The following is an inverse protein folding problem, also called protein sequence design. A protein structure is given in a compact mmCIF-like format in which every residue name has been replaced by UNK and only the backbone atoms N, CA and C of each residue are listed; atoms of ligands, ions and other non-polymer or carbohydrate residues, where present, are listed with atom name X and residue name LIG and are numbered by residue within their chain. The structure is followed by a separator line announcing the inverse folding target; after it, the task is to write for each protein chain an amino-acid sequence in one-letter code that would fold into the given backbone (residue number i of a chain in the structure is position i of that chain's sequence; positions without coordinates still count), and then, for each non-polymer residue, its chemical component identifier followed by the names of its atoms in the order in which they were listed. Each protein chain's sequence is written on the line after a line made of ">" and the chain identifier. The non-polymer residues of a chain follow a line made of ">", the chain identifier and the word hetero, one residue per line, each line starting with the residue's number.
data_IF_559636625240
#
_entry.id   IF_559636625240
#
_cell.length_a   1.000
_cell.length_b   1.000
_cell.length_c   1.000
_cell.angle_alpha   90.00
_cell.angle_beta   90.00
_cell.angle_gamma   90.00
#
_symmetry.space_group_name_H-M   'P 1'
#
loop_
_entity.id
_entity.type
_entity.pdbx_description
1 polymer ?
#
# COMPACT_ATOMS: atom_id res chain seq x y z
N UNK A 1 9.50 18.08 -14.98
CA UNK A 1 8.45 17.84 -15.31
C UNK A 1 7.36 18.07 -16.46
N UNK A 2 6.65 17.41 -17.41
CA UNK A 2 5.85 18.18 -18.38
C UNK A 2 4.39 18.42 -17.62
N UNK A 3 3.75 19.39 -18.07
CA UNK A 3 2.21 19.71 -17.58
C UNK A 3 1.16 18.97 -17.94
N UNK A 4 1.49 18.13 -18.96
CA UNK A 4 0.50 16.79 -19.53
C UNK A 4 0.67 15.76 -18.40
N UNK A 5 1.38 15.20 -17.74
CA UNK A 5 1.77 14.49 -16.74
C UNK A 5 0.94 14.82 -15.31
N UNK A 6 1.37 16.50 -14.75
CA UNK A 6 0.68 16.67 -13.81
C UNK A 6 -0.71 16.63 -14.03
N UNK A 7 -1.33 17.07 -15.07
CA UNK A 7 -2.56 16.59 -15.55
C UNK A 7 -3.26 15.22 -15.13
N UNK A 8 -2.72 14.67 -15.69
CA UNK A 8 -2.98 12.98 -15.80
C UNK A 8 -2.92 12.45 -14.20
N UNK A 9 -2.10 13.28 -13.45
CA UNK A 9 -1.82 12.61 -12.40
C UNK A 9 -3.08 13.25 -11.28
N UNK A 10 -3.26 14.53 -11.62
CA UNK A 10 -4.77 15.26 -10.78
C UNK A 10 -5.63 14.61 -11.07
N UNK A 11 -5.94 14.59 -12.47
CA UNK A 11 -7.53 13.66 -13.36
C UNK A 11 -7.32 12.43 -12.40
N UNK A 12 -6.29 11.52 -12.31
CA UNK A 12 -6.29 10.48 -11.27
C UNK A 12 -7.14 10.49 -10.32
N UNK A 13 -6.37 11.44 -9.20
CA UNK A 13 -6.91 11.57 -8.10
C UNK A 13 -8.30 12.18 -7.93
N UNK A 14 -8.47 12.95 -8.94
CA UNK A 14 -9.89 13.60 -8.88
C UNK A 14 -11.11 12.49 -9.30
N UNK A 15 -10.94 11.75 -10.47
CA UNK A 15 -11.57 10.55 -10.58
C UNK A 15 -11.54 9.09 -9.28
N UNK A 16 -10.72 9.10 -8.50
CA UNK A 16 -10.98 8.14 -7.80
C UNK A 16 -11.61 8.95 -6.40
N UNK A 17 -11.71 10.20 -6.24
CA UNK A 17 -12.30 11.03 -5.33
C UNK A 17 -13.48 10.86 -5.33
N UNK A 18 -13.96 10.92 -6.78
CA UNK A 18 -15.56 10.99 -6.97
C UNK A 18 -16.07 9.78 -6.38
N UNK A 19 -15.69 8.66 -6.10
CA UNK A 19 -16.29 6.99 -5.63
C UNK A 19 -15.21 7.11 -4.06
N UNK A 20 -14.12 7.61 -4.11
CA UNK A 20 -13.81 7.64 -2.61
C UNK A 20 -14.16 8.69 -1.98
N UNK A 21 -15.43 9.24 -1.49
CA UNK A 21 -15.88 10.41 -0.62
C UNK A 21 -15.28 10.64 0.40
N UNK A 22 -14.98 12.13 1.04
CA UNK A 22 -14.19 12.19 2.21
C UNK A 22 -12.75 12.01 2.65
N UNK A 23 -12.29 11.03 1.38
CA UNK A 23 -11.02 10.82 1.98
C UNK A 23 -9.65 11.02 0.58
N UNK A 24 -9.39 12.36 0.34
CA UNK A 24 -8.26 12.48 -0.25
C UNK A 24 -7.21 12.64 -0.22
N UNK A 25 -6.89 12.16 1.06
CA UNK A 25 -5.41 11.56 1.72
C UNK A 25 -4.95 10.26 1.46
N UNK A 26 -6.40 9.50 1.40
CA UNK A 26 -5.89 8.33 1.35
C UNK A 26 -5.84 7.67 -0.24
N UNK A 27 -6.80 7.97 -1.15
CA UNK A 27 -6.85 8.49 -2.63
C UNK A 27 -5.17 8.83 -3.14
N UNK A 28 -4.32 9.93 -2.28
CA UNK A 28 -3.41 10.09 -2.59
C UNK A 28 -2.57 9.32 -2.43
N UNK A 29 -2.43 8.68 -0.84
CA UNK A 29 -1.27 7.61 -0.39
C UNK A 29 -1.35 6.49 -1.41
N UNK A 30 -2.89 6.22 -1.90
CA UNK A 30 -2.75 5.16 -2.96
C UNK A 30 -1.94 5.42 -4.01
N UNK A 31 -2.10 6.54 -4.77
CA UNK A 31 -1.43 7.04 -5.84
C UNK A 31 0.19 6.80 -5.83
N UNK A 32 0.62 7.68 -4.38
CA UNK A 32 1.43 7.29 -4.80
C UNK A 32 2.20 6.17 -4.33
N UNK A 33 1.28 5.14 -3.36
CA UNK A 33 1.61 3.74 -3.37
C UNK A 33 2.31 2.64 -4.94
N UNK A 34 1.05 3.12 -5.58
CA UNK A 34 1.42 2.63 -7.03
C UNK A 34 2.82 2.85 -7.81
N UNK A 35 2.85 4.68 -7.91
CA UNK A 35 3.88 5.06 -8.49
C UNK A 35 4.92 4.61 -7.86
N UNK A 36 4.91 4.65 -6.55
CA UNK A 36 6.56 4.21 -5.52
C UNK A 36 6.55 2.67 -5.49
N UNK A 37 5.69 1.74 -6.19
CA UNK A 37 5.90 0.67 -6.55
C UNK A 37 5.34 -0.58 -5.31
N UNK A 38 4.69 0.25 -4.61
CA UNK A 38 4.69 -0.27 -2.89
C UNK A 38 3.36 -0.64 -2.77
N UNK A 39 3.10 -1.58 -1.60
CA UNK A 39 1.60 -2.15 -1.24
C UNK A 39 1.22 -1.72 -0.11
N UNK A 40 -0.10 -1.33 0.25
CA UNK A 40 -0.84 -0.58 1.48
C UNK A 40 -1.78 -1.66 2.35
N UNK A 41 -1.11 -1.33 3.40
CA UNK A 41 -2.30 -1.99 4.37
C UNK A 41 -3.06 -1.03 5.33
N UNK A 42 -4.46 -0.96 5.03
CA UNK A 42 -5.73 -0.32 5.44
C UNK A 42 -6.11 -0.93 6.64
N UNK A 43 -5.94 -0.16 7.82
CA UNK A 43 -6.83 -0.80 9.19
C UNK A 43 -7.73 -0.23 9.11
N UNK A 44 -8.90 -1.33 9.38
CA UNK A 44 -9.95 -0.40 10.07
C UNK A 44 -10.76 -1.03 10.32
N UNK A 45 -12.32 -0.77 11.21
CA UNK A 45 -13.14 -1.68 10.81
C UNK A 45 -14.24 -1.82 9.66
N UNK A 46 -14.84 -3.16 10.02
CA UNK A 46 -15.60 -3.18 8.67
C UNK A 46 -16.52 -2.00 7.71
N UNK A 47 -16.73 -1.60 6.16
CA UNK A 47 -17.74 -0.78 6.25
C UNK A 47 -17.51 0.35 5.05
N UNK A 48 -15.73 0.59 5.52
CA UNK A 48 -15.51 2.26 5.40
C UNK A 48 -15.12 2.57 4.06
N UNK A 49 -15.36 1.42 2.76
CA UNK A 49 -15.46 1.88 1.49
C UNK A 49 -13.46 1.20 1.17
N UNK A 50 -13.30 0.17 1.85
CA UNK A 50 -11.81 0.05 1.32
C UNK A 50 -12.18 -0.68 -0.19
N UNK A 51 -13.35 -1.40 -0.39
CA UNK A 51 -13.27 -2.03 -2.01
C UNK A 51 -13.43 -1.33 -2.66
N UNK A 52 -14.20 -0.03 -2.72
CA UNK A 52 -14.01 1.33 -3.60
C UNK A 52 -12.75 1.51 -3.82
N UNK A 53 -11.98 1.89 -2.90
CA UNK A 53 -10.31 2.28 -3.32
C UNK A 53 -10.16 1.26 -4.61
N UNK A 54 -9.83 0.20 -4.07
CA UNK A 54 -9.32 -0.79 -4.73
C UNK A 54 -9.60 -0.96 -6.24
N UNK A 55 -11.37 -1.27 -6.58
CA UNK A 55 -12.04 -1.12 -7.26
C UNK A 55 -11.85 0.16 -8.31
N UNK A 56 -11.76 1.33 -8.02
CA UNK A 56 -11.53 2.60 -8.57
C UNK A 56 -10.25 2.92 -8.58
N UNK A 57 -9.15 2.40 -8.08
CA UNK A 57 -7.59 2.21 -8.83
C UNK A 57 -7.50 1.39 -10.03
N UNK A 58 -8.01 0.09 -9.90
CA UNK A 58 -8.37 -0.54 -11.36
C UNK A 58 -8.58 0.11 -11.97
N UNK A 59 -9.88 0.63 -12.05
CA UNK A 59 -10.82 0.98 -13.38
C UNK A 59 -9.58 2.36 -14.06
N UNK A 60 -9.49 3.13 -12.98
CA UNK A 60 -8.79 4.13 -13.63
C UNK A 60 -7.15 3.95 -14.08
N UNK A 61 -6.56 3.04 -13.88
CA UNK A 61 -5.57 2.77 -14.48
C UNK A 61 -5.71 1.54 -15.60
N UNK A 62 -7.07 1.04 -16.24
CA UNK A 62 -7.23 -0.27 -16.97
C UNK A 62 -6.67 -1.07 -16.60
N UNK A 63 -7.01 -1.61 -15.39
CA UNK A 63 -6.44 -2.65 -15.29
C UNK A 63 -7.23 -3.97 -14.27
N UNK A 64 -6.73 -5.28 -14.40
CA UNK A 64 -7.31 -5.92 -13.78
C UNK A 64 -7.66 -5.91 -12.22
N UNK A 65 -8.52 -6.10 -11.73
CA UNK A 65 -9.28 -6.38 -10.38
C UNK A 65 -9.49 -7.50 -9.46
N UNK A 66 -8.73 -7.36 -8.38
CA UNK A 66 -8.79 -8.95 -7.99
C UNK A 66 -9.19 -8.88 -6.47
N UNK A 67 -10.45 -9.03 -5.70
CA UNK A 67 -10.97 -8.91 -4.27
C UNK A 67 -10.75 -10.29 -3.81
N UNK A 68 -9.66 -10.42 -2.93
CA UNK A 68 -10.09 -11.98 -1.89
C UNK A 68 -10.11 -11.54 -0.43
N UNK A 69 -10.99 -12.74 -0.03
CA UNK A 69 -11.48 -12.37 1.31
C UNK A 69 -10.46 -13.39 2.04
N UNK A 70 -9.69 -13.35 2.97
CA UNK A 70 -8.88 -13.95 3.37
C UNK A 70 -9.32 -14.71 4.80
N UNK A 71 -9.74 -15.89 4.52
CA UNK A 71 -10.31 -16.35 5.42
C UNK A 71 -9.38 -17.59 6.42
N UNK A 72 -9.67 -18.11 7.01
CA UNK A 72 -9.28 -18.94 8.42
C UNK A 72 -8.32 -20.46 7.83
N UNK A 73 -9.75 -21.05 6.91
CA UNK A 73 -9.46 -22.48 6.20
C UNK A 73 -9.01 -21.94 4.27
N UNK A 74 -8.75 -20.68 4.27
CA UNK A 74 -7.92 -20.86 3.07
C UNK A 74 -6.29 -21.21 3.08
N UNK A 75 -5.98 -22.03 1.84
CA UNK A 75 -4.73 -22.43 1.58
C UNK A 75 -3.47 -21.33 0.74
N UNK A 76 -2.67 -21.55 0.74
CA UNK A 76 -1.62 -20.81 0.11
C UNK A 76 -2.14 -20.63 -1.36
N UNK A 77 -2.44 -22.99 -1.89
CA UNK A 77 -2.62 -22.39 -3.43
C UNK A 77 -4.05 -21.78 -3.65
N UNK A 78 -4.66 -21.18 -2.74
CA UNK A 78 -5.90 -20.65 -3.18
C UNK A 78 -5.72 -19.77 -4.13
N UNK A 79 -4.65 -18.64 -3.21
CA UNK A 79 -4.03 -17.41 -3.40
C UNK A 79 -2.90 -17.28 -4.99
N UNK A 80 -1.73 -18.62 -4.39
CA UNK A 80 -1.06 -18.34 -5.63
C UNK A 80 -1.43 -19.25 -7.39
N UNK A 81 -2.72 -20.15 -6.65
CA UNK A 81 -2.69 -20.98 -8.30
C UNK A 81 -2.18 -22.37 -8.18
N UNK A 82 -2.75 -23.32 -8.53
CA UNK A 82 -2.61 -24.58 -8.62
C UNK A 82 -2.49 -25.30 -9.77
N UNK A 83 -1.12 -26.60 -10.06
CA UNK A 83 -1.29 -27.18 -10.99
C UNK A 83 -2.37 -28.40 -11.12
N UNK A 84 -3.35 -28.44 -12.14
CA UNK A 84 -4.47 -29.76 -12.62
C UNK A 84 -3.76 -30.45 -13.65
N UNK A 85 -3.94 -31.50 -13.14
CA UNK A 85 -3.41 -32.66 -14.05
C UNK A 85 -4.68 -32.51 -15.13
N UNK A 86 -4.23 -32.27 -16.35
CA UNK A 86 -5.04 -33.14 -17.29
C UNK A 86 -5.85 -34.32 -17.81
N UNK A 87 -6.70 -34.74 -17.72
CA UNK A 87 -6.53 -36.72 -17.93
C UNK A 87 -6.66 -36.39 -19.52
N UNK A 88 -6.89 -35.46 -20.26
CA UNK A 88 -7.05 -35.93 -21.43
C UNK A 88 -5.42 -35.54 -22.39
N UNK A 89 -4.64 -35.35 -21.86
CA UNK A 89 -3.16 -34.66 -22.49
C UNK A 89 -2.15 -35.57 -21.54
N UNK A 90 -2.40 -35.94 -20.46
CA UNK A 90 -1.65 -36.33 -19.43
C UNK A 90 -0.55 -36.11 -18.92
N UNK A 91 -0.50 -34.34 -18.94
CA UNK A 91 0.08 -33.35 -18.26
C UNK A 91 -0.43 -32.43 -17.28
N UNK A 92 0.07 -31.63 -16.51
CA UNK A 92 -0.19 -30.57 -15.80
C UNK A 92 -0.27 -29.68 -15.97
N UNK A 93 -1.73 -29.14 -16.20
CA UNK A 93 -1.57 -27.02 -16.51
C UNK A 93 -1.73 -26.11 -15.07
N UNK A 94 -0.61 -24.88 -15.56
CA UNK A 94 -0.61 -24.43 -14.04
C UNK A 94 -2.26 -23.24 -14.13
N UNK A 95 -2.83 -23.04 -13.21
CA UNK A 95 -4.07 -22.41 -12.95
C UNK A 95 -3.55 -20.90 -12.20
N UNK A 96 -3.34 -19.93 -12.97
CA UNK A 96 -3.04 -18.71 -11.58
C UNK A 96 -4.49 -18.66 -10.95
N UNK A 97 -3.57 -18.48 -9.53
CA UNK A 97 -4.39 -17.91 -8.80
C UNK A 97 -4.99 -16.56 -8.66
N UNK A 98 -6.01 -16.09 -7.90
CA UNK A 98 -6.71 -14.72 -7.82
C UNK A 98 -4.99 -13.50 -7.72
N UNK A 99 -4.28 -13.65 -7.51
CA UNK A 99 -3.25 -12.61 -7.42
C UNK A 99 -2.79 -12.26 -8.39
N UNK A 100 -2.97 -12.77 -9.80
CA UNK A 100 -2.70 -12.46 -10.95
C UNK A 100 -3.31 -11.53 -11.49
N UNK A 101 -3.55 -10.56 -10.85
CA UNK A 101 -4.76 -9.13 -11.51
C UNK A 101 -3.49 -7.56 -10.46
N UNK A 102 -3.79 -6.51 -11.50
CA UNK A 102 -2.80 -5.36 -11.28
C UNK A 102 -3.63 -5.16 -9.49
N UNK A 103 -4.24 -4.87 -9.55
CA UNK A 103 -4.61 -4.46 -7.69
C UNK A 103 -5.45 -6.02 -7.41
N UNK A 104 -4.92 -5.94 -6.18
CA UNK A 104 -5.67 -6.86 -5.29
C UNK A 104 -6.08 -6.55 -4.28
N UNK A 105 -7.71 -6.53 -4.05
CA UNK A 105 -8.00 -6.29 -2.49
C UNK A 105 -7.64 -7.55 -1.56
N UNK A 106 -7.15 -7.74 -0.65
CA UNK A 106 -6.79 -8.67 0.51
C UNK A 106 -7.31 -8.19 1.61
N UNK A 107 -8.73 -8.96 1.87
CA UNK A 107 -9.23 -8.35 2.84
C UNK A 107 -9.12 -9.33 3.75
N UNK A 108 -8.91 -8.80 5.43
CA UNK A 108 -8.67 -9.09 6.57
C UNK A 108 -8.04 -9.99 6.36
N UNK A 109 -6.56 -10.08 6.20
CA UNK A 109 -5.14 -10.63 6.17
C UNK A 109 -4.66 -11.12 7.75
N UNK A 110 -5.23 -10.38 8.82
CA UNK A 110 -4.96 -11.28 9.90
C UNK A 110 -5.96 -12.80 10.34
N UNK A 111 -6.85 -12.69 9.64
CA UNK A 111 -7.59 -13.92 9.89
C UNK A 111 -7.08 -15.16 9.12
N UNK A 112 -6.35 -15.13 8.04
CA UNK A 112 -6.02 -16.34 7.54
C UNK A 112 -4.51 -16.79 8.29
N UNK A 113 -4.32 -18.69 8.22
CA UNK A 113 -2.82 -18.51 8.76
C UNK A 113 -1.80 -18.14 8.46
N UNK A 114 -0.31 -18.26 9.47
CA UNK A 114 0.80 -17.67 8.97
C UNK A 114 1.01 -18.06 7.79
N UNK A 115 0.97 -19.46 7.41
CA UNK A 115 1.47 -19.82 6.19
C UNK A 115 0.76 -19.38 4.54
N UNK A 116 -0.11 -19.03 4.67
CA UNK A 116 -1.41 -18.28 3.64
C UNK A 116 -0.70 -16.96 3.67
N UNK A 117 -0.61 -16.17 4.75
CA UNK A 117 0.10 -15.00 4.75
C UNK A 117 0.87 -14.66 3.98
N UNK A 118 2.18 -15.31 4.39
CA UNK A 118 3.88 -15.60 4.09
C UNK A 118 3.46 -15.80 2.46
N UNK A 119 2.30 -16.48 2.06
CA UNK A 119 2.77 -17.03 0.36
C UNK A 119 2.00 -15.80 -0.30
N UNK A 120 1.15 -15.27 0.26
CA UNK A 120 0.79 -13.61 -0.10
C UNK A 120 1.86 -12.96 -0.30
N UNK A 121 2.85 -12.40 0.62
CA UNK A 121 3.76 -11.78 1.03
C UNK A 121 5.25 -11.88 0.54
N UNK A 122 4.85 -12.66 0.17
CA UNK A 122 6.49 -13.45 -0.88
C UNK A 122 6.22 -13.12 -2.43
N UNK A 123 4.76 -13.41 -3.10
CA UNK A 123 4.29 -12.45 -3.92
C UNK A 123 4.21 -11.32 -3.98
N UNK A 124 4.21 -10.54 -3.15
CA UNK A 124 4.42 -9.26 -3.00
C UNK A 124 5.91 -8.65 -3.00
N UNK A 125 6.35 -9.48 -2.72
CA UNK A 125 8.45 -9.10 -2.64
C UNK A 125 8.88 -9.44 -3.84
N UNK A 126 8.30 -10.56 -4.12
CA UNK A 126 9.24 -10.95 -5.28
C UNK A 126 8.62 -10.74 -6.91
N UNK A 127 7.44 -10.45 -6.59
CA UNK A 127 6.68 -9.89 -8.13
C UNK A 127 6.33 -11.02 -8.69
N UNK A 128 6.23 -12.39 -7.98
CA UNK A 128 6.42 -13.87 -9.17
C UNK A 128 5.95 -14.85 -8.01
N UNK A 129 5.36 -15.68 -8.98
CA UNK A 129 4.35 -16.79 -7.68
C UNK A 129 5.43 -18.37 -8.28
N UNK A 130 6.34 -18.84 -7.65
CA UNK A 130 6.85 -20.36 -7.94
C UNK A 130 5.93 -21.37 -7.33
N UNK A 131 5.51 -22.03 -8.51
CA UNK A 131 4.78 -23.49 -8.10
C UNK A 131 5.20 -24.39 -9.13
N UNK A 132 5.31 -25.29 -8.73
CA UNK A 132 6.23 -27.11 -8.62
C UNK A 132 7.67 -26.43 -9.98
N UNK A 133 8.22 -25.83 -9.20
CA UNK A 133 9.35 -25.26 -9.59
C UNK A 133 9.97 -24.80 -11.19
N UNK A 134 8.55 -23.72 -11.39
CA UNK A 134 8.23 -22.84 -12.44
C UNK A 134 7.93 -21.84 -11.77
N UNK A 135 8.41 -20.63 -12.26
CA UNK A 135 8.50 -19.20 -11.64
C UNK A 135 7.27 -18.54 -13.10
N UNK A 136 6.11 -17.96 -11.98
CA UNK A 136 5.29 -16.97 -13.15
C UNK A 136 5.38 -15.53 -12.47
N UNK A 137 5.68 -14.90 -13.53
CA UNK A 137 5.64 -13.38 -13.00
C UNK A 137 4.08 -12.96 -12.77
N UNK A 138 4.23 -12.01 -11.81
CA UNK A 138 2.97 -11.05 -11.53
C UNK A 138 2.79 -9.88 -12.87
N UNK A 139 1.45 -9.68 -12.98
CA UNK A 139 1.28 -8.51 -13.99
C UNK A 139 2.14 -7.19 -13.59
N UNK A 140 2.69 -6.21 -14.56
CA UNK A 140 3.31 -4.90 -14.14
C UNK A 140 1.94 -4.07 -14.63
N UNK A 141 1.72 -3.16 -13.55
CA UNK A 141 1.76 -3.00 -12.16
C UNK A 141 1.08 -4.47 -11.39
N UNK A 142 1.64 -4.36 -10.45
CA UNK A 142 1.16 -5.46 -8.88
C UNK A 142 1.25 -4.62 -7.77
N UNK A 143 -0.17 -4.17 -7.23
CA UNK A 143 0.05 -3.91 -6.31
C UNK A 143 -1.38 -4.65 -4.88
N UNK A 144 -1.00 -4.63 -3.95
CA UNK A 144 -1.98 -5.31 -3.36
C UNK A 144 -2.22 -4.33 -1.86
N UNK A 145 -3.64 -4.03 -2.01
CA UNK A 145 -4.36 -3.14 -1.04
C UNK A 145 -4.69 -4.75 0.00
N UNK A 146 -3.89 -4.62 1.37
CA UNK A 146 -4.39 -5.64 2.20
C UNK A 146 -5.40 -4.80 3.33
N UNK A 147 -6.50 -5.58 3.97
CA UNK A 147 -6.76 -4.95 4.90
C UNK A 147 -7.23 -5.43 6.53
N UNK A 148 -6.37 -4.91 7.51
CA UNK A 148 -6.65 -5.72 9.07
C UNK A 148 -7.88 -5.06 9.85
N UNK A 149 -8.64 -5.88 10.87
CA UNK A 149 -8.88 -5.48 11.61
C UNK A 149 -8.35 -5.72 13.14
N UNK A 150 -8.00 -4.16 13.63
CA UNK A 150 -7.18 -4.13 15.09
C UNK A 150 -7.95 -4.86 15.54
N UNK A 151 -9.16 -4.89 16.00
CA UNK A 151 -10.27 -5.03 17.11
C UNK A 151 -10.79 -6.43 17.11
N UNK A 152 -10.58 -7.12 16.22
CA UNK A 152 -11.23 -8.47 16.25
C UNK A 152 -9.77 -9.60 16.76
N UNK A 153 -9.87 -10.00 18.07
CA UNK A 153 -8.76 -10.88 18.55
C UNK A 153 -8.92 -12.09 19.32
N UNK A 154 -10.07 -12.97 18.51
CA UNK A 154 -10.59 -14.30 17.96
C UNK A 154 -10.42 -14.80 16.84
N UNK A 155 -9.37 -15.42 16.54
CA UNK A 155 -9.49 -16.64 15.30
C UNK A 155 -8.72 -15.40 14.64
N UNK A 156 -7.53 -14.39 15.23
CA UNK A 156 -6.89 -13.82 14.02
C UNK A 156 -5.04 -14.05 14.34
N UNK A 157 -4.45 -13.51 13.55
CA UNK A 157 -2.84 -14.24 13.31
C UNK A 157 -2.21 -12.50 13.03
N UNK A 158 -1.58 -12.12 14.02
CA UNK A 158 -1.19 -10.62 13.92
C UNK A 158 0.39 -10.68 12.72
N UNK A 159 -0.18 -9.92 11.83
CA UNK A 159 1.30 -9.89 11.10
C UNK A 159 2.41 -9.33 12.11
N UNK A 160 3.83 -10.36 12.08
CA UNK A 160 5.00 -10.07 12.64
C UNK A 160 5.69 -8.74 11.87
N UNK A 161 6.47 -7.74 13.06
CA UNK A 161 7.11 -7.06 12.31
C UNK A 161 7.90 -7.09 10.93
N UNK A 162 8.76 -7.95 11.15
CA UNK A 162 9.12 -8.53 9.72
C UNK A 162 8.29 -8.89 8.08
N UNK A 163 6.97 -9.08 8.47
CA UNK A 163 6.23 -8.87 6.96
C UNK A 163 5.12 -7.76 6.65
N UNK A 164 5.29 -6.82 8.04
CA UNK A 164 4.84 -5.47 7.84
C UNK A 164 5.46 -4.65 7.44
N UNK A 165 7.15 -4.31 7.24
CA UNK A 165 8.01 -4.17 6.67
C UNK A 165 8.15 -3.94 4.91
N UNK A 166 6.88 -5.46 4.68
CA UNK A 166 6.57 -5.44 3.12
C UNK A 166 5.74 -4.33 2.56
N UNK A 167 5.14 -3.87 3.44
CA UNK A 167 3.79 -2.51 3.20
C UNK A 167 4.87 -1.44 2.80
N UNK A 168 4.22 -0.79 1.88
CA UNK A 168 4.82 0.75 1.63
C UNK A 168 4.12 1.62 2.94
N UNK A 169 2.93 1.74 3.02
CA UNK A 169 2.04 2.31 3.79
C UNK A 169 1.48 1.34 5.06
N UNK A 170 1.04 1.91 6.06
CA UNK A 170 0.07 1.37 7.23
C UNK A 170 -0.86 2.54 7.25
N UNK A 171 -2.23 2.51 6.85
CA UNK A 171 -3.05 3.65 7.15
C UNK A 171 -4.50 3.58 7.98
N UNK A 172 -4.38 4.55 9.00
CA UNK A 172 -6.03 4.56 9.54
C UNK A 172 -6.75 5.30 8.32
N UNK A 173 -7.91 4.64 8.16
CA UNK A 173 -8.66 5.07 7.42
C UNK A 173 -10.10 5.91 7.80
N UNK A 174 -10.54 5.30 9.15
CA UNK A 174 -12.44 6.32 9.95
C UNK A 174 -13.09 6.34 9.11
N UNK A 175 -14.11 6.51 10.47
CA UNK A 175 -15.63 7.20 10.10
C UNK A 175 -15.20 7.81 8.91
N UNK A 176 -15.80 8.24 8.05
CA UNK A 176 -15.94 9.58 6.99
C UNK A 176 -17.02 10.61 7.73
N UNK A 177 -16.84 12.22 7.92
CA UNK A 177 -18.18 12.86 8.81
C UNK A 177 -19.19 12.34 7.97
N UNK A 178 -20.21 12.99 9.29
CA UNK A 178 -21.54 12.95 8.87
C UNK A 178 -22.09 13.78 7.93
N UNK A 179 -21.41 14.38 7.28
CA UNK A 179 -21.85 15.08 5.83
C UNK A 179 -21.55 14.12 4.80
N UNK A 180 -20.99 13.50 4.93
CA UNK A 180 -19.84 12.75 3.68
C UNK A 180 -21.19 11.27 3.86
N UNK A 181 -21.32 10.97 5.01
CA UNK A 181 -22.12 9.52 5.15
C UNK A 181 -23.31 9.52 4.48
N UNK A 182 -23.49 11.09 4.75
CA UNK A 182 -25.13 11.54 4.00
C UNK A 182 -25.27 11.74 2.63
N UNK A 183 -24.03 11.50 1.97
CA UNK A 183 -24.02 11.72 0.73
C UNK A 183 -23.86 10.57 0.11
N UNK A 184 -22.64 9.35 0.27
CA UNK A 184 -22.54 8.13 0.42
C UNK A 184 -24.12 7.18 0.46
N UNK A 185 -24.85 7.84 1.31
CA UNK A 185 -26.28 7.18 1.81
C UNK A 185 -27.07 7.64 0.00
N UNK A 186 -27.17 8.81 -0.25
CA UNK A 186 -27.78 9.56 -1.61
C UNK A 186 -27.04 8.82 -2.63
N UNK A 187 -26.05 8.42 -2.78
CA UNK A 187 -25.32 8.06 -4.09
C UNK A 187 -25.38 7.08 -4.22
N UNK A 188 -25.60 5.52 -3.16
CA UNK A 188 -25.89 4.43 -3.11
C UNK A 188 -27.02 4.06 -3.49
N UNK A 189 -28.32 4.92 -3.27
CA UNK A 189 -29.74 4.70 -3.63
C UNK A 189 -29.67 5.11 -5.35
N UNK A 190 -28.82 5.33 -5.89
CA UNK A 190 -28.75 5.36 -7.73
C UNK A 190 -27.91 4.18 -8.60
N UNK A 191 -27.01 2.97 -7.23
CA UNK A 191 -26.14 2.41 -8.03
C UNK A 191 -24.96 2.48 -7.11
N UNK A 192 -23.89 1.12 -7.62
CA UNK A 192 -22.87 1.66 -7.09
C UNK A 192 -21.88 2.39 -8.20
N UNK A 193 -20.90 3.70 -7.92
CA UNK A 193 -20.38 4.62 -8.85
C UNK A 193 -19.22 3.93 -9.19
N UNK A 194 -18.77 3.03 -8.62
CA UNK A 194 -17.29 2.71 -9.62
C UNK A 194 -17.41 2.02 -10.90
N UNK A 195 -19.08 1.50 -10.86
CA UNK A 195 -18.64 0.83 -11.98
C UNK A 195 -18.87 1.95 -13.65
N UNK A 196 -19.31 2.69 -13.10
CA UNK A 196 -19.14 4.03 -14.05
C UNK A 196 -17.51 4.76 -14.26
N UNK A 197 -17.24 4.44 -13.89
CA UNK A 197 -15.38 4.93 -13.48
C UNK A 197 -15.01 4.79 -15.26
N UNK A 198 -14.38 5.52 -16.00
CA UNK A 198 -13.67 5.46 -16.92
C UNK A 198 -12.70 5.53 -16.97
N UNK A 199 -11.77 4.30 -17.86
CA UNK A 199 -10.38 4.28 -17.84
C UNK A 199 -9.22 6.10 -17.73
N UNK A 200 -8.29 6.12 -16.71
CA UNK A 200 -7.90 7.45 -17.16
C UNK A 200 -6.22 7.26 -17.80
N UNK A 201 -5.27 6.38 -17.27
CA UNK A 201 -4.39 5.45 -17.55
C UNK A 201 -4.54 4.20 -17.83
N UNK A 202 -3.59 3.94 -19.23
CA UNK A 202 -3.09 2.69 -19.50
C UNK A 202 -2.17 2.39 -18.41
N UNK A 203 -1.95 1.11 -18.88
CA UNK A 203 -1.15 0.27 -17.83
C UNK A 203 0.50 0.67 -18.64
N UNK A 204 0.50 0.98 -19.78
CA UNK A 204 1.76 1.81 -20.26
C UNK A 204 1.96 3.31 -19.87
N UNK A 205 0.78 3.98 -19.89
CA UNK A 205 0.99 5.61 -18.77
C UNK A 205 1.09 5.12 -17.35
N UNK A 206 1.03 4.43 -17.04
CA UNK A 206 1.50 4.22 -15.62
C UNK A 206 2.97 3.85 -15.18
N UNK A 207 3.43 2.73 -16.36
CA UNK A 207 4.76 2.72 -16.09
C UNK A 207 5.84 3.60 -16.96
N UNK A 208 5.09 4.75 -17.69
CA UNK A 208 6.05 5.45 -17.75
C UNK A 208 6.12 6.94 -16.76
N UNK A 209 4.77 6.73 -15.93
CA UNK A 209 4.66 7.33 -15.02
C UNK A 209 5.79 7.20 -13.55
N UNK A 210 6.31 5.96 -13.51
CA UNK A 210 6.99 5.55 -12.42
C UNK A 210 8.05 5.84 -13.33
N UNK A 211 8.69 5.60 -14.10
CA UNK A 211 9.75 6.33 -14.74
C UNK A 211 10.59 7.46 -14.51
N UNK A 212 9.55 8.50 -14.41
CA UNK A 212 9.81 9.74 -14.08
C UNK A 212 9.88 10.30 -12.60
N UNK A 213 9.05 8.85 -11.86
CA UNK A 213 9.36 9.03 -10.34
C UNK A 213 10.67 8.39 -10.13
N UNK A 214 11.34 7.58 -10.43
CA UNK A 214 12.94 7.54 -10.94
C UNK A 214 13.45 8.43 -10.98
N UNK A 215 12.97 9.27 -11.89
CA UNK A 215 14.44 10.42 -12.16
C UNK A 215 14.45 12.05 -11.02
N UNK A 216 13.26 11.63 -10.29
CA UNK A 216 13.17 12.57 -9.41
C UNK A 216 14.42 12.95 -8.31
N UNK A 217 15.08 14.25 -8.51
CA UNK A 217 16.45 14.00 -7.96
C UNK A 217 16.22 14.56 -6.94
N UNK A 218 17.74 14.23 -5.71
CA UNK A 218 17.55 14.63 -4.62
C UNK A 218 18.79 14.98 -4.11
N UNK A 219 19.20 16.07 -3.24
CA UNK A 219 19.97 17.08 -3.03
C UNK A 219 21.23 16.09 -2.42
N UNK A 220 22.31 16.40 -1.92
CA UNK A 220 23.46 15.49 -1.18
C UNK A 220 23.11 16.27 0.93
N UNK A 221 22.48 17.68 0.68
CA UNK A 221 21.82 17.69 1.98
C UNK A 221 20.82 16.75 2.58
N UNK A 222 19.78 16.54 1.44
CA UNK A 222 18.71 15.99 2.00
C UNK A 222 18.54 14.47 2.09
N UNK A 223 19.81 13.96 1.27
CA UNK A 223 20.50 12.90 1.27
C UNK A 223 20.59 12.46 2.81
N UNK A 224 21.58 13.26 3.68
CA UNK A 224 21.72 13.23 4.34
C UNK A 224 20.97 13.38 5.64
N UNK A 225 20.18 14.32 5.81
CA UNK A 225 18.66 14.62 6.74
C UNK A 225 17.83 13.55 6.22
N UNK A 226 17.91 12.73 5.42
CA UNK A 226 16.82 11.66 5.34
C UNK A 226 18.26 10.14 6.44
N UNK A 227 19.44 10.35 6.24
CA UNK A 227 19.83 8.89 6.78
C UNK A 227 19.97 9.57 8.36
N UNK A 228 19.65 10.80 8.73
CA UNK A 228 19.57 11.51 10.01
C UNK A 228 18.58 10.98 10.90
N UNK A 229 17.47 10.78 9.59
CA UNK A 229 15.70 10.64 10.53
C UNK A 229 16.11 9.02 10.76
N UNK A 230 16.59 7.95 10.07
CA UNK A 230 16.98 7.14 9.82
C UNK A 230 17.68 6.66 11.25
N UNK A 231 19.06 7.26 11.19
CA UNK A 231 19.68 7.17 11.95
C UNK A 231 19.41 7.50 13.54
N UNK A 232 18.53 8.66 13.71
CA UNK A 232 17.48 8.94 14.90
C UNK A 232 16.67 7.77 15.62
N UNK A 233 16.24 6.78 14.54
CA UNK A 233 15.25 5.99 14.73
C UNK A 233 15.82 4.82 15.17
N UNK A 234 17.42 4.63 14.92
CA UNK A 234 18.38 3.08 15.28
C UNK A 234 18.63 3.47 16.76
N UNK A 235 19.29 5.04 17.16
CA UNK A 235 19.87 5.19 17.87
C UNK A 235 18.39 5.33 19.12
N UNK A 236 17.67 5.38 18.88
CA UNK A 236 16.90 5.77 20.03
C UNK A 236 16.26 4.62 21.20
N UNK A 237 16.70 5.13 22.09
CA UNK A 237 16.69 4.83 23.46
C UNK A 237 14.72 3.75 23.38
N UNK A 238 14.43 4.56 22.76
CA UNK A 238 12.60 4.16 23.22
C UNK A 238 12.56 2.93 22.32
N UNK A 239 13.38 2.83 21.08
CA UNK A 239 13.10 1.16 20.36
C UNK A 239 14.31 0.49 20.46
N UNK A 240 13.86 -1.04 20.38
CA UNK A 240 14.58 -1.92 20.52
C UNK A 240 15.12 -2.53 19.04
N UNK A 241 14.26 -1.88 17.79
CA UNK A 241 14.83 -1.96 16.53
C UNK A 241 14.15 -0.69 15.48
N UNK A 242 14.78 0.18 15.37
CA UNK A 242 14.69 0.80 14.28
C UNK A 242 14.16 0.43 12.46
N UNK A 243 14.47 1.62 12.20
CA UNK A 243 14.16 1.41 10.40
C UNK A 243 15.19 0.20 9.77
N UNK A 244 14.76 -0.49 9.55
CA UNK A 244 15.71 -1.24 7.75
C UNK A 244 16.50 -0.53 7.26
N UNK A 245 17.12 -1.06 6.21
CA UNK A 245 17.49 -0.42 5.06
C UNK A 245 16.46 -0.71 3.89
N UNK A 246 15.50 -1.30 3.81
CA UNK A 246 14.60 -1.67 3.04
C UNK A 246 13.37 -0.62 3.44
N UNK A 247 13.24 -0.54 4.59
CA UNK A 247 12.37 1.24 5.06
C UNK A 247 12.61 2.11 5.13
N UNK A 248 14.49 2.61 4.67
CA UNK A 248 15.01 3.59 4.11
C UNK A 248 14.93 3.69 2.45
N UNK A 249 14.80 2.38 2.14
CA UNK A 249 14.45 2.69 0.51
C UNK A 249 13.23 2.88 -0.28
N UNK A 250 12.16 2.29 0.40
CA UNK A 250 10.94 2.32 0.74
C UNK A 250 10.25 4.13 1.07
N UNK A 251 10.98 4.77 1.99
CA UNK A 251 10.29 5.61 1.94
C UNK A 251 11.29 6.63 1.20
N UNK A 252 12.16 6.56 0.95
CA UNK A 252 13.03 7.44 -0.32
C UNK A 252 12.06 7.24 -1.72
N UNK A 253 11.88 6.28 -2.02
CA UNK A 253 10.73 6.08 -2.89
C UNK A 253 9.28 6.59 -2.96
N UNK A 254 8.99 6.64 -2.05
CA UNK A 254 7.73 7.45 -1.50
C UNK A 254 7.80 8.74 -1.85
N UNK A 255 8.75 9.57 -1.33
CA UNK A 255 8.94 10.69 -1.15
C UNK A 255 9.61 11.17 -2.45
N UNK A 256 10.29 10.28 -3.54
CA UNK A 256 9.85 10.90 -4.90
C UNK A 256 8.66 10.37 -5.62
N UNK A 257 7.81 9.62 -5.06
CA UNK A 257 6.59 9.54 -5.67
C UNK A 257 5.88 11.03 -5.11
N UNK A 258 5.97 11.23 -4.10
CA UNK A 258 4.99 12.32 -3.64
C UNK A 258 5.69 13.59 -3.99
N UNK A 259 6.72 13.77 -4.39
CA UNK A 259 7.30 15.81 -5.10
C UNK A 259 6.63 14.76 -6.48
N UNK A 260 6.52 13.67 -7.31
CA UNK A 260 6.55 13.46 -8.46
C UNK A 260 4.62 14.21 -8.87
N UNK A 261 4.14 13.36 -7.56
CA UNK A 261 2.52 13.78 -7.70
C UNK A 261 1.83 14.93 -7.21
N UNK A 262 3.25 15.64 -6.74
CA UNK A 262 2.89 17.45 -6.09
C UNK A 262 3.39 18.19 -7.57
N UNK A 263 4.01 17.64 -8.97
CA UNK A 263 4.70 18.80 -9.92
C UNK A 263 5.80 18.65 -9.62
N UNK A 264 6.93 18.43 -9.00
CA UNK A 264 7.93 18.45 -8.71
C UNK A 264 9.04 17.70 -9.33
N UNK A 265 10.11 17.47 -9.81
CA UNK A 265 10.95 16.66 -10.10
C UNK A 265 12.68 16.83 -9.02
N UNK A 266 12.31 17.64 -8.22
CA UNK A 266 13.06 17.69 -6.95
C UNK A 266 12.37 16.94 -5.45
N UNK A 267 13.17 16.56 -4.60
CA UNK A 267 12.93 16.15 -2.99
C UNK A 267 12.70 17.71 -2.45
N UNK A 268 11.94 17.55 -1.40
CA UNK A 268 11.69 18.59 -0.49
C UNK A 268 12.02 17.88 1.13
N UNK A 269 12.02 18.70 2.22
CA UNK A 269 11.84 18.03 3.55
C UNK A 269 10.40 17.46 4.04
N UNK A 270 9.40 18.58 3.58
CA UNK A 270 8.24 17.96 3.79
C UNK A 270 7.93 17.07 3.04
N UNK A 271 8.33 16.34 2.07
CA UNK A 271 8.21 14.92 1.38
C UNK A 271 8.25 13.47 2.76
N UNK A 272 9.40 14.19 3.15
CA UNK A 272 9.59 13.42 4.00
C UNK A 272 8.89 13.14 5.60
N UNK A 273 8.43 14.42 5.92
CA UNK A 273 7.99 14.61 7.51
C UNK A 273 6.00 14.14 6.84
N UNK A 274 5.73 14.26 6.01
CA UNK A 274 4.57 13.86 5.40
C UNK A 274 4.43 12.71 5.60
N UNK A 275 5.25 11.87 4.86
CA UNK A 275 5.39 10.49 5.04
C UNK A 275 5.78 9.47 5.79
N UNK A 276 6.33 10.26 6.74
CA UNK A 276 7.20 9.82 8.12
C UNK A 276 6.27 8.30 8.98
N UNK A 277 5.27 9.64 9.38
CA UNK A 277 4.64 7.90 10.09
C UNK A 277 3.51 7.09 9.20
N UNK A 278 3.59 6.97 8.22
CA UNK A 278 2.74 6.03 7.15
C UNK A 278 3.69 5.17 6.63
N UNK A 279 4.54 5.42 6.80
CA UNK A 279 5.58 4.70 6.11
C UNK A 279 6.46 4.26 7.31
N UNK A 280 7.18 4.36 8.25
CA UNK A 280 8.17 4.58 9.33
C UNK A 280 7.20 3.63 10.05
N UNK A 281 6.34 4.03 10.52
CA UNK A 281 5.52 3.96 12.14
C UNK A 281 5.48 2.23 12.33
N UNK A 282 5.28 1.73 11.45
CA UNK A 282 4.92 -0.10 11.48
C UNK A 282 6.08 -0.56 11.13
N UNK A 283 7.49 -0.07 11.14
CA UNK A 283 8.44 -0.72 10.72
C UNK A 283 9.42 -0.64 11.69
N UNK A 284 9.13 -0.29 13.28
CA UNK A 284 9.87 0.57 14.56
C UNK A 284 9.17 -0.94 15.41
N UNK A 285 10.47 -1.53 16.36
CA UNK A 285 10.01 -2.02 17.58
C UNK A 285 9.88 -1.35 18.88
N UNK A 286 9.27 -0.89 19.57
CA UNK A 286 9.41 0.11 21.22
C UNK A 286 9.70 -0.61 21.62
N UNK A 287 10.41 -0.27 23.20
CA UNK A 287 11.26 -0.68 24.47
C UNK A 287 9.80 -0.96 24.93
N UNK A 288 9.66 -1.83 25.95
CA UNK A 288 8.22 -1.81 26.69
C UNK A 288 7.20 -2.90 26.83
N UNK A 289 6.75 -2.99 28.06
CA UNK A 289 5.76 -4.72 27.95
C UNK A 289 4.61 -3.62 28.15
N UNK A 290 3.48 -4.05 27.15
CA UNK A 290 2.02 -4.72 26.80
C UNK A 290 1.05 -3.19 26.73
N UNK A 291 -0.11 -3.60 25.61
CA UNK A 291 -1.37 -3.53 25.64
C UNK A 291 -2.41 -2.14 25.62
N UNK A 292 -3.04 -1.97 24.24
CA UNK A 292 -4.09 -0.84 23.74
C UNK A 292 -2.67 0.47 23.41
N UNK A 293 -3.10 1.26 22.69
CA UNK A 293 -2.74 2.39 22.28
C UNK A 293 -0.87 2.93 21.68
N UNK A 294 -0.74 1.13 21.45
CA UNK A 294 0.76 1.03 21.26
C UNK A 294 1.29 1.67 19.81
N UNK A 295 -0.06 1.63 19.03
CA UNK A 295 0.33 2.48 17.60
C UNK A 295 0.60 3.55 17.65
N UNK A 296 -0.54 4.57 18.39
CA UNK A 296 -0.69 5.97 18.34
C UNK A 296 0.60 6.48 19.65
N UNK A 297 1.32 5.66 20.12
CA UNK A 297 2.72 6.33 20.70
C UNK A 297 3.35 6.08 20.09
N UNK A 298 3.52 5.24 19.03
CA UNK A 298 4.35 4.86 18.38
C UNK A 298 4.94 5.58 16.99
N UNK A 299 3.61 6.04 16.40
CA UNK A 299 3.19 7.38 15.40
C UNK A 299 3.94 8.57 15.91
N UNK A 300 3.09 8.78 17.38
CA UNK A 300 3.83 10.24 17.71
C UNK A 300 5.40 10.31 18.04
N UNK A 301 5.94 8.82 18.56
CA UNK A 301 7.26 9.29 18.75
C UNK A 301 8.14 9.41 17.34
N UNK A 302 7.62 8.32 16.14
CA UNK A 302 8.34 8.92 14.90
C UNK A 302 8.25 9.83 14.63
N UNK A 303 6.48 10.52 15.10
CA UNK A 303 6.69 12.12 14.18
C UNK A 303 7.15 13.13 14.78
N UNK A 304 7.57 13.16 16.59
CA UNK A 304 8.56 13.48 17.20
C UNK A 304 10.04 13.52 16.67
N UNK A 305 10.64 12.40 16.47
CA UNK A 305 11.92 12.24 16.29
C UNK A 305 12.19 12.90 14.84
N UNK A 306 11.27 12.70 13.57
CA UNK A 306 11.55 13.81 12.83
C UNK A 306 11.13 15.01 12.79
N UNK A 307 10.23 15.88 13.99
CA UNK A 307 10.14 17.11 13.42
C UNK A 307 11.45 17.82 14.89
N UNK A 308 12.40 16.74 15.18
CA UNK A 308 13.53 16.89 16.02
C UNK A 308 14.87 17.43 14.87
N UNK A 309 14.50 16.87 14.08
CA UNK A 309 15.90 17.01 13.13
C UNK A 309 16.16 18.16 12.17
N UNK A 310 16.93 18.96 12.45
CA UNK A 310 16.76 20.06 11.56
C UNK A 310 16.94 19.98 9.84
N UNK A 311 15.97 20.79 9.70
CA UNK A 311 15.76 20.66 8.38
C UNK A 311 16.93 21.19 7.20
N UNK A 312 17.22 20.54 6.65
CA UNK A 312 18.37 21.71 5.65
C UNK A 312 18.35 22.98 5.06
N UNK A 313 19.42 23.58 5.36
CA UNK A 313 18.98 25.10 4.94
C UNK A 313 19.27 25.53 3.29
#
# INVERSE_FOLDING_TARGET
>A
MTEEVQSRLTELEEHMAKVVLGKPEIVRLCVIAVLAEGHVLLEDVPGVGKTLIGKALAHCIDGNFCRLQLTPDLLPSDIVGTSLYNNQTGDFTYKPGPLFANVVLADEINRTTPRTQSALLEAMSDRQISVDGVSHPLPDPFIVIATQNPFEFEGTYPLPESQLDRFLFRIKVGYPPREIEAQILKDHLNGEPVEELQPILSIEDLLSLRKGVHEVTIEESLEEYLLDIIHATRDSEALHVGISTRGLLAFFRAAQAMAFVEGRDYLIPDDFKRLAVPTLAHRVLPKGFHHTGQRESVETLIKRLVDAIPVPS
#
